data_IF_580005003478
#
_entry.id   IF_580005003478
#
_cell.length_a   1.000
_cell.length_b   1.000
_cell.length_c   1.000
_cell.angle_alpha   90.00
_cell.angle_beta   90.00
_cell.angle_gamma   90.00
#
_symmetry.space_group_name_H-M   'P 1'
#
loop_
_entity.id
_entity.type
_entity.pdbx_description
1 polymer ?
#
# COMPACT_ATOMS: atom_id res chain seq x y z
N UNK A 1 4.31 3.72 6.30
CA UNK A 1 3.01 2.81 7.16
C UNK A 1 2.85 2.14 5.97
N UNK A 2 2.73 0.32 6.44
CA UNK A 2 2.39 -0.22 5.17
C UNK A 2 0.85 -1.38 5.74
N UNK A 3 0.12 -1.51 4.62
CA UNK A 3 -0.79 -2.24 4.35
C UNK A 3 -0.80 -3.69 3.86
N UNK A 4 -1.36 -4.49 4.42
CA UNK A 4 -1.10 -5.97 3.41
C UNK A 4 -1.71 -5.79 1.98
N UNK A 5 -0.79 -6.32 1.16
CA UNK A 5 -1.63 -6.55 0.15
C UNK A 5 -2.23 -8.29 -0.71
N UNK A 6 -2.20 -8.34 -1.35
CA UNK A 6 -2.72 -9.82 -2.04
C UNK A 6 -1.46 -10.70 -1.79
N UNK A 7 0.04 -10.34 -2.29
CA UNK A 7 1.21 -10.43 -2.60
C UNK A 7 1.88 -10.69 -0.91
N UNK A 8 1.31 -10.44 -0.33
CA UNK A 8 2.16 -10.79 1.44
C UNK A 8 1.39 -11.93 1.83
N UNK A 9 1.17 -12.71 1.03
CA UNK A 9 0.61 -14.60 1.60
C UNK A 9 2.16 -15.61 1.01
N UNK A 10 1.84 -16.47 2.06
CA UNK A 10 2.33 -17.67 1.80
C UNK A 10 2.27 -18.21 0.10
N UNK A 11 0.93 -18.21 -0.36
CA UNK A 11 0.93 -18.93 -1.65
C UNK A 11 1.40 -18.34 -3.13
N UNK A 12 1.22 -16.82 -2.68
CA UNK A 12 1.29 -16.07 -3.68
C UNK A 12 2.77 -16.04 -3.71
N UNK A 13 3.33 -15.91 -2.45
CA UNK A 13 5.04 -15.88 -2.48
C UNK A 13 5.72 -17.12 -3.15
N UNK A 14 4.83 -17.85 -2.69
CA UNK A 14 5.51 -19.27 -3.20
C UNK A 14 5.95 -19.76 -4.83
N UNK A 15 5.08 -18.97 -5.39
CA UNK A 15 4.90 -19.13 -7.07
C UNK A 15 5.16 -17.54 -7.63
N UNK A 16 4.73 -16.39 -6.89
CA UNK A 16 5.64 -15.25 -7.98
C UNK A 16 7.15 -14.76 -7.01
N UNK A 17 8.04 -15.51 -6.59
CA UNK A 17 9.47 -14.86 -7.00
C UNK A 17 9.82 -15.07 -5.52
N UNK A 18 9.49 -14.47 -4.65
CA UNK A 18 9.83 -14.23 -3.30
C UNK A 18 10.82 -15.48 -2.25
N UNK A 19 10.08 -16.62 -2.77
CA UNK A 19 10.16 -17.43 -1.61
C UNK A 19 11.45 -18.03 -2.50
N UNK A 20 11.70 -17.90 -4.00
CA UNK A 20 12.70 -18.54 -4.19
C UNK A 20 13.91 -17.58 -4.15
N UNK A 21 14.03 -16.30 -4.07
CA UNK A 21 14.63 -14.92 -3.92
C UNK A 21 15.18 -15.34 -2.45
N UNK A 22 14.26 -15.77 -1.55
CA UNK A 22 15.04 -15.79 -0.10
C UNK A 22 15.80 -16.97 -0.47
N UNK A 23 15.58 -17.97 -0.48
CA UNK A 23 16.37 -19.24 -0.67
C UNK A 23 17.42 -18.87 -1.45
N UNK A 24 17.60 -17.94 -2.47
CA UNK A 24 18.77 -18.13 -3.40
C UNK A 24 19.64 -16.91 -2.46
N UNK A 25 19.48 -16.02 -2.36
CA UNK A 25 19.99 -14.92 -1.56
C UNK A 25 20.63 -15.66 0.02
N UNK A 26 20.07 -16.33 0.82
CA UNK A 26 20.21 -16.78 2.00
C UNK A 26 20.33 -17.86 2.37
N UNK A 27 19.90 -18.81 1.62
CA UNK A 27 20.59 -20.45 1.44
C UNK A 27 19.86 -21.48 2.44
N UNK A 28 18.55 -20.22 2.76
CA UNK A 28 17.81 -21.15 3.75
C UNK A 28 16.18 -20.35 3.62
N UNK A 29 15.29 -21.40 3.83
CA UNK A 29 13.62 -20.80 4.03
C UNK A 29 13.30 -19.96 5.30
N UNK A 30 14.52 -19.85 6.16
CA UNK A 30 13.90 -19.10 7.58
C UNK A 30 13.61 -17.97 7.24
N UNK A 31 14.17 -16.87 6.14
CA UNK A 31 13.84 -15.64 5.95
C UNK A 31 12.70 -15.46 5.48
N UNK A 32 12.34 -16.63 4.82
CA UNK A 32 10.97 -16.46 4.17
C UNK A 32 10.15 -16.85 5.27
N UNK A 33 9.79 -17.46 6.01
CA UNK A 33 8.95 -18.29 7.00
C UNK A 33 8.62 -16.68 7.84
N UNK A 34 9.93 -16.27 8.51
CA UNK A 34 9.87 -14.66 9.33
C UNK A 34 9.18 -13.90 8.57
N UNK A 35 9.65 -13.69 7.37
CA UNK A 35 9.09 -12.56 6.67
C UNK A 35 7.35 -12.88 6.30
N UNK A 36 7.03 -14.09 6.01
CA UNK A 36 5.05 -14.05 5.91
C UNK A 36 4.64 -13.80 7.70
N UNK A 37 5.11 -14.59 8.64
CA UNK A 37 5.03 -14.37 10.13
C UNK A 37 4.33 -12.75 10.24
N UNK A 38 5.48 -11.84 9.90
CA UNK A 38 5.13 -10.61 9.71
C UNK A 38 4.17 -10.11 9.15
N UNK A 39 3.83 -10.61 7.46
CA UNK A 39 2.66 -10.42 6.95
C UNK A 39 1.76 -10.81 7.45
N UNK A 40 1.05 -11.68 8.46
CA UNK A 40 0.12 -12.46 8.67
C UNK A 40 -0.36 -10.25 10.01
N UNK A 41 0.82 -10.03 10.44
CA UNK A 41 0.49 -8.92 11.41
C UNK A 41 0.44 -7.77 10.77
N UNK A 42 0.37 -7.79 9.43
CA UNK A 42 -0.17 -6.20 8.68
C UNK A 42 -1.69 -5.87 8.64
N UNK A 43 -1.89 -4.42 8.81
CA UNK A 43 -2.86 -4.27 9.04
C UNK A 43 -3.72 -4.15 7.56
N UNK A 44 -4.98 -4.59 7.55
CA UNK A 44 -5.43 -4.56 6.01
C UNK A 44 -6.37 -3.33 5.55
N UNK A 45 -6.30 -2.41 6.30
CA UNK A 45 -6.41 -1.16 6.24
C UNK A 45 -6.29 0.03 6.76
N UNK A 46 -6.12 1.48 6.10
CA UNK A 46 -6.21 2.60 7.50
C UNK A 46 -7.30 3.64 6.51
N UNK A 47 -7.37 4.26 7.49
CA UNK A 47 -8.20 5.19 7.31
C UNK A 47 -7.42 6.52 8.02
N UNK A 48 -7.37 7.38 7.12
CA UNK A 48 -6.61 8.64 7.12
C UNK A 48 -7.40 10.05 7.34
N UNK A 49 -7.72 10.91 8.23
CA UNK A 49 -8.46 12.00 8.65
C UNK A 49 -9.76 11.33 8.72
N UNK A 50 -10.18 10.81 9.09
CA UNK A 50 -11.29 9.97 9.27
C UNK A 50 -12.27 10.24 7.80
N UNK A 51 -11.60 10.26 6.76
CA UNK A 51 -12.16 10.16 5.46
C UNK A 51 -11.90 9.61 4.50
N UNK A 52 -10.67 9.51 4.36
CA UNK A 52 -10.34 8.77 3.11
C UNK A 52 -9.76 6.81 3.80
N UNK A 53 -9.97 6.09 2.69
CA UNK A 53 -10.03 5.01 3.18
C UNK A 53 -9.37 4.33 2.15
N UNK A 54 -8.42 3.35 2.76
CA UNK A 54 -7.09 3.01 2.19
C UNK A 54 -7.18 1.31 2.16
N UNK A 55 -7.33 0.75 1.02
CA UNK A 55 -6.88 -1.04 1.15
C UNK A 55 -6.41 -0.92 -0.08
N UNK A 56 -5.58 -2.34 -0.04
CA UNK A 56 -5.25 -2.80 -1.28
C UNK A 56 -6.10 -3.21 -2.52
N UNK A 57 -6.91 -4.33 -2.29
CA UNK A 57 -7.89 -4.61 -2.93
C UNK A 57 -9.10 -3.72 -3.16
N UNK A 58 -9.99 -4.18 -2.42
CA UNK A 58 -11.33 -2.97 -2.64
C UNK A 58 -12.23 -3.38 -1.96
N UNK A 59 -13.61 -3.37 -1.96
CA UNK A 59 -14.33 -3.62 -1.27
C UNK A 59 -15.24 -5.12 -0.87
N UNK A 60 -16.27 -5.29 -0.20
CA UNK A 60 -16.05 -6.38 -0.21
C UNK A 60 -17.81 -6.39 0.48
N UNK A 61 -18.74 -7.62 0.10
CA UNK A 61 -20.02 -7.68 -0.19
C UNK A 61 -20.47 -8.05 1.57
N UNK A 62 -19.13 -8.36 2.14
CA UNK A 62 -19.86 -9.15 3.42
C UNK A 62 -19.27 -8.01 4.39
N UNK A 63 -19.01 -6.53 3.77
CA UNK A 63 -18.43 -5.18 5.07
C UNK A 63 -19.20 -4.26 3.94
N UNK A 64 -19.91 -3.43 5.18
CA UNK A 64 -20.84 -2.45 4.95
C UNK A 64 -20.23 -1.46 5.74
N UNK A 65 -19.75 -1.61 7.09
CA UNK A 65 -18.92 -0.70 7.81
C UNK A 65 -17.67 -1.07 8.14
N UNK A 66 -16.73 -0.28 8.19
CA UNK A 66 -15.29 0.19 8.37
C UNK A 66 -14.95 -0.72 9.81
N UNK A 67 -16.26 -0.60 10.69
CA UNK A 67 -15.67 -1.32 12.22
C UNK A 67 -15.79 -2.73 12.08
N UNK A 68 -16.59 -3.50 10.77
CA UNK A 68 -16.81 -4.65 10.52
C UNK A 68 -15.11 -5.21 10.11
N UNK A 69 -14.74 -4.70 9.71
CA UNK A 69 -12.55 -4.63 9.40
C UNK A 69 -12.07 -4.77 10.90
N UNK A 70 -12.29 -4.05 11.45
CA UNK A 70 -11.67 -4.49 13.19
C UNK A 70 -11.29 -5.72 13.93
N UNK A 71 -13.16 -6.33 13.75
CA UNK A 71 -13.14 -7.60 14.28
C UNK A 71 -12.23 -8.95 13.51
N UNK A 72 -11.93 -8.57 11.99
CA UNK A 72 -11.60 -9.26 11.22
C UNK A 72 -10.23 -10.15 11.93
N UNK A 73 -9.84 -11.21 12.45
CA UNK A 73 -8.71 -11.87 12.48
C UNK A 73 -8.13 -11.90 11.26
N UNK A 74 -6.90 -10.98 11.41
CA UNK A 74 -6.09 -11.02 9.98
C UNK A 74 -4.94 -11.84 10.66
N UNK A 75 -4.01 -12.14 11.81
CA UNK A 75 -3.49 -12.98 12.04
C UNK A 75 -3.10 -14.33 11.58
N UNK A 76 -3.36 -14.50 10.10
CA UNK A 76 -3.83 -15.83 9.36
C UNK A 76 -3.22 -15.30 8.08
N UNK A 77 -2.88 -16.41 7.58
CA UNK A 77 -2.87 -16.54 6.20
C UNK A 77 -4.03 -15.92 5.58
N UNK A 78 -4.17 -15.50 3.72
CA UNK A 78 -4.83 -15.03 3.50
C UNK A 78 -6.14 -16.46 3.06
N UNK A 79 -7.43 -15.73 3.15
CA UNK A 79 -7.85 -17.50 3.04
C UNK A 79 -8.73 -17.21 1.38
N UNK A 80 -9.19 -18.22 0.88
CA UNK A 80 -9.39 -18.31 -0.60
C UNK A 80 -10.89 -17.08 -0.99
N UNK A 81 -11.46 -17.07 0.16
CA UNK A 81 -13.02 -15.87 0.36
C UNK A 81 -13.11 -15.52 1.74
N UNK A 82 -14.56 -14.98 1.78
CA UNK A 82 -14.54 -14.39 2.52
C UNK A 82 -13.75 -12.53 2.88
N UNK A 83 -14.53 -11.85 3.76
CA UNK A 83 -13.86 -10.38 4.17
C UNK A 83 -12.79 -9.83 3.72
N UNK A 84 -11.46 -10.97 4.53
CA UNK A 84 -10.49 -10.67 4.70
C UNK A 84 -9.80 -10.81 3.07
N UNK A 85 -9.93 -11.89 1.95
CA UNK A 85 -9.67 -12.32 0.59
C UNK A 85 -10.21 -11.23 -0.39
N UNK A 86 -11.75 -10.74 -0.16
CA UNK A 86 -11.85 -9.40 -0.76
C UNK A 86 -11.41 -8.64 -0.57
N UNK A 87 -11.22 -7.60 0.55
CA UNK A 87 -10.54 -6.77 0.46
C UNK A 87 -8.84 -6.56 0.20
N UNK A 88 -8.31 -7.83 -0.37
CA UNK A 88 -6.86 -7.57 -1.10
C UNK A 88 -7.61 -8.44 -2.40
N UNK A 89 -8.44 -8.69 -3.12
CA UNK A 89 -8.53 -9.27 -4.36
C UNK A 89 -9.54 -8.20 -5.50
N UNK A 90 -10.14 -7.53 -4.68
CA UNK A 90 -12.01 -6.60 -5.12
C UNK A 90 -11.39 -6.06 -6.12
N UNK A 91 -12.10 -4.85 -7.28
CA UNK A 91 -11.46 -4.49 -7.99
C UNK A 91 -12.81 -3.48 -8.78
N UNK A 92 -12.31 -2.24 -8.68
CA UNK A 92 -13.61 -1.33 -8.97
C UNK A 92 -13.97 -1.75 -10.86
N UNK A 93 -14.85 -2.00 -11.17
CA UNK A 93 -15.11 -1.88 -12.59
C UNK A 93 -17.13 -1.00 -12.92
N UNK A 94 -17.02 -1.03 -14.20
CA UNK A 94 -18.21 -0.25 -14.88
C UNK A 94 -20.09 -0.89 -14.34
N UNK A 95 -19.41 -2.24 -13.38
CA UNK A 95 -20.47 -3.23 -13.24
C UNK A 95 -21.62 -2.41 -12.18
N UNK A 96 -22.95 -3.09 -11.91
CA UNK A 96 -23.45 -2.59 -10.91
C UNK A 96 -23.67 -3.43 -10.00
N UNK A 97 -23.35 -2.90 -8.79
CA UNK A 97 -23.40 -3.72 -7.26
C UNK A 97 -22.22 -4.75 -7.42
N UNK A 98 -22.10 -5.56 -6.76
CA UNK A 98 -20.81 -6.52 -7.46
C UNK A 98 -20.92 -7.67 -8.25
N UNK A 99 -19.58 -7.75 -8.43
CA UNK A 99 -20.07 -8.91 -9.93
C UNK A 99 -18.80 -10.14 -9.53
N UNK A 100 -19.06 -11.31 -10.17
CA UNK A 100 -17.54 -12.19 -10.34
C UNK A 100 -16.50 -11.76 -10.56
N UNK A 101 -15.08 -11.81 -10.12
CA UNK A 101 -13.60 -11.29 -10.25
C UNK A 101 -13.43 -12.58 -10.84
N UNK A 102 -13.00 -11.96 -12.28
CA UNK A 102 -12.20 -12.73 -13.30
C UNK A 102 -10.53 -12.68 -12.80
N UNK A 103 -10.38 -12.69 -11.80
CA UNK A 103 -9.03 -13.19 -10.79
C UNK A 103 -9.40 -14.81 -10.46
N UNK A 104 -10.39 -15.31 -9.96
CA UNK A 104 -10.87 -16.11 -9.09
C UNK A 104 -10.61 -15.88 -7.80
N UNK A 105 -10.62 -14.60 -7.52
CA UNK A 105 -11.01 -14.67 -5.69
C UNK A 105 -11.30 -12.83 -5.79
N UNK A 106 -12.04 -12.57 -4.77
CA UNK A 106 -12.38 -11.13 -4.53
C UNK A 106 -14.13 -10.64 -5.26
N UNK A 107 -14.15 -9.52 -5.23
CA UNK A 107 -15.25 -9.48 -6.23
C UNK A 107 -15.15 -7.90 -7.29
N UNK A 108 -15.87 -7.96 -8.64
CA UNK A 108 -15.81 -6.30 -8.77
C UNK A 108 -16.73 -5.53 -8.14
N UNK A 109 -16.40 -4.58 -8.17
CA UNK A 109 -17.66 -3.54 -7.43
C UNK A 109 -17.83 -1.77 -8.60
N UNK A 110 -19.12 -1.28 -8.55
CA UNK A 110 -19.40 -0.67 -8.70
C UNK A 110 -19.42 0.44 -8.31
N UNK A 111 -19.89 1.34 -8.92
CA UNK A 111 -20.11 3.02 -8.39
C UNK A 111 -21.20 3.21 -7.42
N UNK A 112 -21.79 2.28 -7.56
CA UNK A 112 -23.52 2.52 -6.23
C UNK A 112 -22.99 1.78 -4.92
N UNK A 113 -22.10 0.50 -5.28
CA UNK A 113 -21.59 -0.01 -4.10
C UNK A 113 -21.08 0.85 -3.48
N UNK A 114 -19.67 1.69 -4.06
CA UNK A 114 -18.76 2.81 -3.39
C UNK A 114 -19.62 3.92 -2.99
N UNK A 115 -20.68 4.18 -3.35
CA UNK A 115 -21.58 5.57 -2.64
C UNK A 115 -22.18 5.00 -1.44
N UNK A 116 -22.74 3.78 -1.33
CA UNK A 116 -23.63 3.29 -0.20
C UNK A 116 -22.52 2.67 0.84
N UNK A 117 -20.77 2.56 0.51
CA UNK A 117 -20.32 2.37 1.74
C UNK A 117 -19.42 3.86 1.77
N UNK A 118 -19.05 4.83 0.99
CA UNK A 118 -18.68 6.21 1.62
C UNK A 118 -19.62 6.93 2.53
N UNK A 119 -21.01 6.70 2.32
CA UNK A 119 -22.23 7.50 2.88
C UNK A 119 -22.34 6.73 4.47
N UNK A 120 -22.25 5.12 4.39
CA UNK A 120 -22.41 4.45 5.41
C UNK A 120 -21.06 4.81 6.66
N UNK A 121 -20.17 5.44 5.94
CA UNK A 121 -18.56 5.69 6.60
C UNK A 121 -18.10 6.96 6.83
N UNK A 122 -18.68 7.97 6.26
CA UNK A 122 -17.99 9.53 5.88
C UNK A 122 -16.80 9.31 5.26
N UNK A 123 -16.95 8.43 4.53
CA UNK A 123 -15.83 8.56 3.56
C UNK A 123 -15.65 8.92 2.38
N UNK A 124 -14.88 10.26 1.97
CA UNK A 124 -14.95 11.13 0.89
C UNK A 124 -13.66 10.19 -0.62
N UNK A 125 -13.11 9.54 0.00
CA UNK A 125 -12.41 8.67 -1.06
C UNK A 125 -12.00 7.60 -0.61
N UNK A 126 -11.92 6.60 -1.61
CA UNK A 126 -11.12 5.32 -1.36
C UNK A 126 -9.82 5.27 -2.29
N UNK A 127 -8.31 5.30 -1.43
CA UNK A 127 -7.63 5.25 -2.13
C UNK A 127 -6.75 3.61 -1.92
N UNK A 128 -6.91 2.84 -3.69
CA UNK A 128 -6.01 1.67 -3.50
C UNK A 128 -5.22 1.27 -4.58
N UNK A 129 -4.82 0.51 -4.87
CA UNK A 129 -3.77 -0.34 -5.60
C UNK A 129 -3.96 -1.48 -6.72
N UNK A 130 -3.63 -2.90 -6.48
CA UNK A 130 -3.74 -4.00 -7.01
C UNK A 130 -4.09 -4.12 -8.71
N UNK A 131 -4.63 -3.28 -9.06
CA UNK A 131 -4.52 -3.22 -10.88
C UNK A 131 -3.42 -2.08 -11.36
N UNK A 132 -3.14 -3.04 -12.61
CA UNK A 132 -1.87 -2.00 -13.34
C UNK A 132 -2.54 -0.88 -13.64
N UNK A 133 -2.35 -0.01 -13.58
CA UNK A 133 -2.63 1.28 -14.64
C UNK A 133 -1.24 1.61 -15.36
N UNK A 134 -1.51 2.13 -16.53
CA UNK A 134 -0.39 2.69 -17.60
C UNK A 134 0.33 3.99 -17.23
N UNK A 135 -0.76 4.82 -16.51
CA UNK A 135 -0.13 6.43 -16.31
C UNK A 135 -0.36 6.37 -14.64
N UNK A 136 0.00 4.87 -14.01
CA UNK A 136 0.73 5.38 -12.74
C UNK A 136 -0.66 5.42 -11.91
N UNK A 137 -1.71 6.11 -12.04
CA UNK A 137 -2.94 6.11 -11.26
C UNK A 137 -4.16 6.72 -12.46
N UNK A 138 -4.99 5.88 -11.81
CA UNK A 138 -6.74 6.01 -12.40
C UNK A 138 -7.80 6.44 -11.23
N UNK A 139 -8.28 7.30 -11.85
CA UNK A 139 -9.58 7.80 -10.88
C UNK A 139 -10.71 7.24 -11.59
N UNK A 140 -11.62 6.62 -10.49
CA UNK A 140 -12.98 5.71 -10.97
C UNK A 140 -13.93 6.83 -10.17
N UNK A 141 -15.16 6.15 -10.72
CA UNK A 141 -16.72 6.82 -10.03
C UNK A 141 -16.52 8.06 -9.85
N UNK A 142 -16.47 9.20 -10.75
CA UNK A 142 -15.95 10.49 -10.44
C UNK A 142 -15.46 10.77 -9.27
N UNK A 143 -14.01 10.49 -9.36
CA UNK A 143 -12.93 10.77 -8.33
C UNK A 143 -13.18 10.14 -6.94
N UNK A 144 -14.09 9.25 -6.25
CA UNK A 144 -14.42 8.63 -5.19
C UNK A 144 -13.93 7.60 -5.23
N UNK A 145 -12.87 7.27 -6.02
CA UNK A 145 -12.09 5.70 -5.68
C UNK A 145 -11.07 6.41 -6.63
N UNK A 146 -9.47 6.05 -5.78
CA UNK A 146 -8.18 6.18 -6.67
C UNK A 146 -7.18 5.19 -6.58
N UNK A 147 -7.15 4.33 -8.09
CA UNK A 147 -6.28 3.18 -8.08
C UNK A 147 -4.98 3.71 -8.38
N UNK A 148 -3.76 3.74 -7.50
CA UNK A 148 -2.07 3.63 -7.71
C UNK A 148 -1.94 3.00 -7.48
N UNK A 149 -0.37 3.33 -8.76
CA UNK A 149 0.43 1.92 -9.20
C UNK A 149 1.88 2.57 -8.88
N UNK A 150 2.79 1.67 -8.18
CA UNK A 150 3.90 2.75 -7.42
C UNK A 150 5.12 1.51 -8.29
N UNK A 151 4.96 0.76 -9.13
CA UNK A 151 5.97 -0.68 -9.78
C UNK A 151 5.94 0.39 -11.73
N UNK A 152 7.37 1.22 -11.45
CA UNK A 152 7.15 1.31 -13.02
C UNK A 152 7.84 0.59 -14.01
N UNK A 153 7.28 0.11 -15.12
CA UNK A 153 7.73 -1.13 -16.03
C UNK A 153 7.83 -2.31 -15.98
N UNK A 154 6.60 -2.45 -15.22
CA UNK A 154 6.27 -3.71 -14.57
C UNK A 154 6.58 -4.87 -15.14
N UNK A 155 7.27 -5.67 -14.25
CA UNK A 155 7.95 -7.12 -14.92
C UNK A 155 8.41 -6.65 -16.38
N UNK A 156 9.12 -5.64 -16.37
CA UNK A 156 10.03 -5.04 -17.11
C UNK A 156 9.71 -5.29 -18.59
N UNK A 157 8.14 -5.00 -18.77
CA UNK A 157 7.53 -5.54 -19.89
C UNK A 157 6.28 -4.52 -20.14
N UNK A 158 5.67 -3.92 -19.10
CA UNK A 158 4.33 -3.50 -19.42
C UNK A 158 4.45 -2.02 -19.31
N UNK A 159 5.81 -1.32 -19.59
CA UNK A 159 5.57 0.25 -19.97
C UNK A 159 4.90 1.23 -19.55
N UNK A 160 4.10 0.26 -18.29
CA UNK A 160 3.80 1.74 -17.42
C UNK A 160 4.90 3.01 -16.76
N UNK A 161 4.24 4.00 -16.21
CA UNK A 161 4.56 4.73 -15.47
C UNK A 161 4.09 4.54 -14.16
N UNK A 162 4.87 4.98 -12.91
CA UNK A 162 4.34 4.76 -11.75
C UNK A 162 4.29 5.97 -10.74
N UNK A 163 3.21 5.86 -10.10
CA UNK A 163 2.81 6.97 -9.18
C UNK A 163 2.73 7.21 -7.58
N UNK A 164 2.99 7.99 -7.11
CA UNK A 164 2.18 8.19 -5.61
C UNK A 164 1.40 9.61 -5.97
N UNK A 165 0.64 9.18 -4.56
CA UNK A 165 -0.10 10.30 -4.16
C UNK A 165 0.37 11.26 -2.85
N UNK A 166 0.52 12.05 -2.89
CA UNK A 166 0.78 12.93 -1.71
C UNK A 166 -0.69 13.68 -1.21
N UNK A 167 -0.94 13.55 -0.25
CA UNK A 167 -2.16 14.30 0.82
C UNK A 167 -1.74 15.01 1.74
N UNK A 168 -2.10 16.45 1.49
CA UNK A 168 -1.43 17.71 2.34
C UNK A 168 -2.66 17.96 3.45
N UNK A 169 -2.25 18.67 4.53
CA UNK A 169 -3.23 18.84 6.03
C UNK A 169 -4.51 18.92 5.72
N UNK A 170 -5.12 20.04 4.25
CA UNK A 170 -6.17 20.47 3.95
C UNK A 170 -6.34 19.33 2.72
N UNK A 171 -6.24 18.39 2.64
CA UNK A 171 -6.94 17.53 1.56
C UNK A 171 -6.50 17.82 0.16
N UNK A 172 -5.55 18.66 0.06
CA UNK A 172 -4.87 18.38 -1.42
C UNK A 172 -4.19 17.31 -1.53
N UNK A 173 -4.63 17.11 -3.22
CA UNK A 173 -4.27 15.74 -3.63
C UNK A 173 -2.94 16.02 -4.70
N UNK A 174 -1.79 15.44 -4.61
CA UNK A 174 -0.78 16.08 -5.47
C UNK A 174 -0.40 14.18 -6.01
N UNK A 175 0.04 14.05 -7.35
CA UNK A 175 0.10 13.19 -7.77
C UNK A 175 2.20 13.24 -8.44
N UNK A 176 3.00 12.74 -7.75
CA UNK A 176 4.14 12.38 -8.19
C UNK A 176 4.73 11.57 -9.33
N UNK A 177 4.41 11.35 -10.40
CA UNK A 177 4.49 11.03 -11.82
C UNK A 177 6.11 10.38 -11.69
N UNK A 178 6.91 9.12 -12.17
CA UNK A 178 8.05 8.73 -12.16
C UNK A 178 8.10 7.79 -12.92
N UNK A 179 9.13 7.57 -13.52
CA UNK A 179 9.84 6.51 -14.83
C UNK A 179 10.30 5.42 -13.89
N UNK A 180 10.58 4.10 -14.54
CA UNK A 180 11.67 3.05 -14.15
C UNK A 180 13.64 3.96 -14.25
N UNK A 181 13.98 3.72 -13.21
CA UNK A 181 15.61 3.73 -13.02
C UNK A 181 16.42 3.27 -14.43
N UNK A 182 17.17 4.42 -15.18
CA UNK A 182 18.38 3.82 -15.96
C UNK A 182 18.49 2.73 -15.35
N UNK A 183 19.40 2.16 -16.57
CA UNK A 183 19.52 0.37 -16.36
C UNK A 183 21.08 0.83 -15.71
N UNK A 184 21.91 1.73 -15.81
CA UNK A 184 23.56 1.59 -15.57
C UNK A 184 23.21 1.97 -13.90
N UNK A 185 22.18 2.74 -13.25
CA UNK A 185 21.94 2.79 -12.05
C UNK A 185 21.51 0.76 -11.06
N UNK A 186 21.10 0.41 -12.17
CA UNK A 186 20.43 -0.77 -11.46
C UNK A 186 21.74 -1.77 -11.02
N UNK A 187 22.14 -1.51 -9.77
CA UNK A 187 23.30 -2.85 -9.31
C UNK A 187 22.61 -3.92 -9.00
N UNK A 188 22.60 -5.09 -9.68
CA UNK A 188 22.79 -6.45 -9.59
C UNK A 188 21.26 -7.34 -10.10
N UNK A 189 21.73 -8.52 -9.96
CA UNK A 189 22.25 -9.64 -10.61
C UNK A 189 21.93 -10.04 -12.68
N UNK A 190 22.97 -10.89 -12.98
CA UNK A 190 22.91 -11.82 -13.99
C UNK A 190 21.09 -12.05 -14.62
N UNK A 191 20.38 -11.74 -15.04
CA UNK A 191 19.28 -11.97 -15.82
C UNK A 191 19.01 -13.59 -16.03
N UNK A 192 18.02 -14.37 -15.48
CA UNK A 192 17.39 -15.33 -16.03
C UNK A 192 15.87 -15.56 -16.26
N UNK A 193 15.37 -15.69 -17.27
CA UNK A 193 14.15 -15.33 -17.34
C UNK A 193 13.25 -16.01 -16.21
N UNK A 194 12.22 -15.41 -15.60
CA UNK A 194 11.22 -16.39 -14.56
C UNK A 194 10.24 -16.47 -16.05
N UNK A 195 9.75 -17.98 -15.77
CA UNK A 195 8.60 -18.60 -16.56
C UNK A 195 7.29 -18.29 -16.22
N UNK A 196 6.58 -17.98 -17.23
CA UNK A 196 5.27 -17.35 -17.76
C UNK A 196 4.56 -17.56 -16.43
N UNK A 197 3.36 -17.05 -15.95
CA UNK A 197 2.05 -17.20 -15.82
C UNK A 197 1.13 -16.87 -16.12
N UNK A 198 -0.12 -17.63 -16.52
CA UNK A 198 -1.14 -17.14 -17.33
C UNK A 198 -2.26 -15.82 -17.28
N UNK A 199 -2.02 -15.40 -15.57
CA UNK A 199 -3.46 -14.96 -15.27
C UNK A 199 -3.28 -13.28 -14.92
N UNK A 200 -2.67 -12.96 -15.98
CA UNK A 200 -2.30 -11.13 -15.85
C UNK A 200 -2.49 -10.93 -17.60
N UNK A 201 -2.09 -11.64 -18.15
CA UNK A 201 -2.05 -11.38 -19.87
C UNK A 201 -3.27 -11.48 -20.48
N UNK A 202 -4.63 -11.75 -19.50
CA UNK A 202 -5.44 -12.18 -20.07
C UNK A 202 -6.45 -10.62 -20.21
N UNK A 203 -5.97 -9.42 -19.25
CA UNK A 203 -6.63 -8.32 -19.13
C UNK A 203 -5.66 -7.16 -20.04
N UNK A 204 -5.01 -7.17 -20.27
CA UNK A 204 -4.00 -6.78 -21.28
C UNK A 204 -4.34 -6.37 -22.60
N UNK A 205 -5.11 -7.98 -22.76
CA UNK A 205 -5.81 -8.16 -25.04
C UNK A 205 -6.89 -7.48 -24.54
N UNK A 206 -7.40 -5.86 -24.48
CA UNK A 206 -8.54 -5.94 -25.75
C UNK A 206 -8.11 -4.43 -26.64
N UNK A 207 -8.02 -4.67 -27.43
CA UNK A 207 -7.58 -3.86 -29.09
C UNK A 207 -7.96 -2.36 -28.79
N UNK A 208 -6.98 -0.91 -28.34
CA UNK A 208 -7.65 0.00 -28.87
C UNK A 208 -8.11 0.40 -30.29
N UNK A 209 -9.16 1.06 -30.34
CA UNK A 209 -9.37 1.77 -31.41
C UNK A 209 -9.62 2.95 -31.39
N UNK A 210 -9.03 3.74 -32.17
CA UNK A 210 -8.93 4.96 -32.56
C UNK A 210 -8.56 6.15 -31.68
N UNK A 211 -7.87 7.00 -31.88
CA UNK A 211 -7.08 8.22 -31.68
C UNK A 211 -8.48 9.09 -32.25
N UNK A 212 -8.29 10.41 -31.34
CA UNK A 212 -8.34 11.95 -32.39
C UNK A 212 -8.12 12.71 -30.98
N UNK A 213 -7.32 14.26 -31.23
CA UNK A 213 -6.29 14.57 -30.56
C UNK A 213 -6.52 15.85 -29.93
N UNK A 214 -5.19 16.48 -29.21
CA UNK A 214 -4.99 17.51 -28.17
C UNK A 214 -5.60 18.92 -28.55
N UNK A 215 -6.62 19.29 -27.15
CA UNK A 215 -7.08 20.27 -27.16
C UNK A 215 -5.99 21.05 -26.25
N UNK A 216 -5.53 22.69 -26.61
CA UNK A 216 -4.77 22.97 -25.85
C UNK A 216 -5.66 24.11 -24.38
N UNK A 217 -4.44 24.21 -23.87
CA UNK A 217 -4.66 25.12 -22.24
C UNK A 217 -5.50 25.45 -21.42
N UNK A 218 -5.31 25.07 -19.97
CA UNK A 218 -5.66 25.92 -19.22
C UNK A 218 -4.45 25.80 -18.05
N UNK A 219 -3.49 26.55 -17.55
CA UNK A 219 -2.45 26.72 -16.41
C UNK A 219 -3.20 27.82 -15.89
N UNK A 220 -3.82 27.78 -14.49
CA UNK A 220 -3.69 28.99 -13.94
C UNK A 220 -3.26 28.13 -12.57
N UNK A 221 -2.09 29.14 -12.28
CA UNK A 221 -1.09 29.19 -11.17
C UNK A 221 -1.93 29.81 -10.20
N UNK A 222 -2.24 29.03 -8.83
CA UNK A 222 -2.90 29.63 -7.47
C UNK A 222 -1.57 30.02 -6.51
N UNK A 223 -1.70 31.50 -5.98
CA UNK A 223 -0.41 31.73 -5.48
C UNK A 223 -0.42 31.04 -3.99
N UNK A 224 0.39 30.37 -3.71
CA UNK A 224 0.74 30.12 -2.14
C UNK A 224 1.83 30.98 -1.48
N UNK A 225 1.17 31.33 -0.23
CA UNK A 225 1.52 31.97 0.70
C UNK A 225 3.25 32.23 0.75
N UNK A 226 4.34 32.74 0.95
CA UNK A 226 6.04 32.34 1.24
C UNK A 226 6.34 31.56 2.54
N UNK A 227 4.79 31.23 3.56
CA UNK A 227 5.11 30.93 4.58
C UNK A 227 4.65 29.14 4.53
N UNK A 228 4.07 28.99 3.69
CA UNK A 228 3.45 27.45 3.65
C UNK A 228 4.57 26.23 3.01
N UNK A 229 5.63 26.69 2.14
CA UNK A 229 6.29 26.30 1.08
C UNK A 229 8.00 25.71 1.93
N UNK A 230 7.61 26.52 3.15
CA UNK A 230 9.14 26.17 4.42
C UNK A 230 8.62 24.96 5.29
N UNK A 231 7.69 24.49 5.16
CA UNK A 231 7.27 23.62 6.07
C UNK A 231 7.42 22.39 5.70
N UNK A 232 7.02 21.93 4.39
CA UNK A 232 7.24 20.92 3.61
C UNK A 232 9.07 20.90 3.11
N UNK A 233 9.57 21.46 3.19
CA UNK A 233 10.65 21.52 2.37
C UNK A 233 11.77 21.00 3.51
N UNK A 234 11.69 21.63 4.80
CA UNK A 234 12.77 21.21 5.99
C UNK A 234 12.46 20.18 6.38
N UNK A 235 10.98 19.74 6.36
CA UNK A 235 10.65 18.23 7.11
C UNK A 235 11.48 16.95 6.20
N UNK A 236 11.24 17.14 4.89
CA UNK A 236 11.71 16.18 3.41
C UNK A 236 12.98 16.23 3.60
N UNK A 237 14.21 17.64 3.90
CA UNK A 237 15.30 17.66 3.97
C UNK A 237 15.89 16.98 5.20
N UNK A 238 14.76 16.94 6.22
CA UNK A 238 15.40 16.09 7.44
C UNK A 238 15.09 14.69 7.75
N UNK A 239 13.99 14.00 6.83
CA UNK A 239 14.06 12.83 6.63
C UNK A 239 14.82 12.28 5.58
N UNK A 240 15.00 12.92 4.62
CA UNK A 240 15.90 12.51 3.56
C UNK A 240 17.55 12.34 4.21
N UNK A 241 17.87 13.46 4.97
CA UNK A 241 18.95 13.18 6.34
C UNK A 241 19.23 12.46 6.80
N UNK A 242 17.79 11.73 7.68
CA UNK A 242 17.90 10.63 8.62
C UNK A 242 18.09 9.51 7.87
N UNK A 243 17.78 9.45 6.52
CA UNK A 243 17.60 7.93 6.10
C UNK A 243 18.93 7.77 5.27
N UNK A 244 19.91 8.52 5.05
CA UNK A 244 21.07 9.19 4.18
C UNK A 244 21.80 8.30 5.09
N UNK A 245 22.05 8.77 6.74
CA UNK A 245 22.97 8.12 7.28
C UNK A 245 23.42 6.82 7.93
N UNK A 246 22.22 5.97 7.71
CA UNK A 246 21.54 4.76 8.34
C UNK A 246 21.30 3.69 7.12
N UNK A 247 22.25 2.51 7.37
CA UNK A 247 21.66 1.23 6.13
C UNK A 247 20.30 0.83 5.89
N UNK A 248 19.88 0.97 7.63
CA UNK A 248 18.56 0.32 8.03
C UNK A 248 18.16 1.48 8.87
N UNK A 249 16.80 1.83 8.89
CA UNK A 249 16.15 3.06 9.11
C UNK A 249 14.56 2.64 9.88
N UNK A 250 14.51 2.80 10.81
CA UNK A 250 12.87 2.07 11.34
C UNK A 250 12.39 3.69 11.89
N UNK A 251 11.30 4.22 11.04
CA UNK A 251 10.34 4.73 12.34
C UNK A 251 9.19 3.89 13.03
N UNK A 252 9.55 3.59 14.05
CA UNK A 252 8.66 3.49 15.11
C UNK A 252 8.11 3.86 16.28
N UNK A 253 7.31 3.56 16.76
CA UNK A 253 6.25 3.82 18.21
C UNK A 253 7.51 3.65 19.10
N UNK A 254 8.14 4.47 19.69
CA UNK A 254 9.27 4.24 21.09
C UNK A 254 10.37 4.07 20.57
N UNK A 255 11.32 3.25 21.03
CA UNK A 255 12.59 3.28 20.76
C UNK A 255 12.84 1.72 20.46
N UNK A 256 14.03 1.48 19.89
CA UNK A 256 14.66 -0.36 19.65
C UNK A 256 14.50 -0.73 21.00
N UNK A 257 14.97 -0.18 22.18
CA UNK A 257 14.84 -0.61 23.81
C UNK A 257 13.82 -1.00 24.09
N UNK A 258 13.09 0.43 23.94
CA UNK A 258 11.79 0.05 24.43
C UNK A 258 10.88 0.52 23.26
N UNK A 259 10.46 -0.44 22.89
CA UNK A 259 8.99 -0.30 21.93
C UNK A 259 7.31 0.00 22.60
N UNK A 260 7.13 0.77 22.07
CA UNK A 260 5.63 1.04 22.70
C UNK A 260 4.57 0.58 21.92
N UNK A 261 4.70 0.02 21.22
CA UNK A 261 3.61 -0.86 20.49
C UNK A 261 4.10 -2.53 19.72
N UNK A 262 3.01 -3.54 19.79
CA UNK A 262 3.33 -4.55 19.24
C UNK A 262 4.30 -4.97 18.07
N UNK A 263 3.72 -3.71 17.23
CA UNK A 263 4.35 -3.88 15.66
C UNK A 263 5.72 -3.72 15.86
N UNK A 264 6.34 -2.60 16.79
CA UNK A 264 7.64 -1.87 17.10
C UNK A 264 8.10 -3.19 17.76
N UNK A 265 7.66 -3.72 18.47
CA UNK A 265 8.09 -4.73 19.08
C UNK A 265 8.81 -6.28 18.25
N UNK A 266 7.58 -6.44 16.96
CA UNK A 266 7.79 -7.68 16.13
C UNK A 266 8.88 -7.42 15.24
N UNK A 267 8.90 -5.81 14.60
CA UNK A 267 10.29 -5.60 13.71
C UNK A 267 11.30 -4.98 14.44
N UNK A 268 11.52 -4.77 15.82
CA UNK A 268 12.78 -5.35 16.64
C UNK A 268 13.30 -6.82 16.23
N UNK A 269 12.03 -7.47 16.80
CA UNK A 269 12.68 -9.18 17.13
C UNK A 269 13.23 -9.55 16.03
N UNK A 270 12.38 -9.39 14.84
CA UNK A 270 12.99 -9.98 13.30
C UNK A 270 14.31 -9.26 13.24
N UNK A 271 14.46 -8.06 13.32
CA UNK A 271 15.95 -6.95 12.88
C UNK A 271 17.28 -7.92 13.47
N UNK A 272 16.52 -7.88 15.18
CA UNK A 272 17.78 -9.14 16.19
C UNK A 272 17.69 -10.19 15.87
N UNK A 273 16.50 -10.85 15.54
CA UNK A 273 16.82 -12.55 14.99
C UNK A 273 17.91 -12.46 13.62
N UNK A 274 17.99 -11.49 12.85
CA UNK A 274 18.48 -11.51 11.45
C UNK A 274 20.10 -10.73 11.94
N UNK A 275 20.63 -10.59 13.08
CA UNK A 275 21.93 -9.60 13.20
C UNK A 275 21.69 -7.83 12.18
N UNK A 276 20.38 -7.78 11.88
CA UNK A 276 20.62 -6.71 10.76
C UNK A 276 20.65 -4.86 11.70
N UNK A 277 21.91 -4.58 12.19
CA UNK A 277 21.59 -3.23 12.96
C UNK A 277 20.70 -2.18 12.37
N UNK A 278 20.00 -1.57 13.05
CA UNK A 278 18.87 -0.41 12.80
C UNK A 278 18.84 0.87 13.29
N UNK A 279 19.17 1.89 12.94
CA UNK A 279 18.57 3.18 13.14
C UNK A 279 17.55 3.47 13.09
N UNK A 280 16.74 3.35 14.59
CA UNK A 280 15.66 4.20 15.33
C UNK A 280 15.05 5.43 15.22
N UNK A 281 13.79 5.55 15.06
CA UNK A 281 13.24 7.40 14.97
C UNK A 281 11.97 6.90 15.71
N UNK A 282 11.81 7.40 16.89
CA UNK A 282 10.56 7.69 17.78
C UNK A 282 9.69 8.32 16.95
N UNK A 283 8.57 7.95 16.37
CA UNK A 283 7.85 8.65 15.81
C UNK A 283 6.56 9.59 17.13
N UNK A 284 6.73 8.93 17.88
CA UNK A 284 5.67 9.65 18.87
C UNK A 284 6.69 10.86 19.77
N UNK A 285 7.46 10.82 19.61
CA UNK A 285 8.75 12.42 20.06
C UNK A 285 8.81 13.32 19.09
N UNK A 286 9.21 12.44 17.90
CA UNK A 286 8.77 13.45 16.71
C UNK A 286 7.44 14.63 16.39
N UNK A 287 6.41 13.97 17.04
CA UNK A 287 5.34 14.32 17.03
C UNK A 287 5.09 15.79 17.96
N UNK A 288 5.54 15.23 18.78
CA UNK A 288 5.72 16.67 20.14
C UNK A 288 6.31 17.77 19.81
N UNK A 289 7.14 18.07 18.34
CA UNK A 289 7.74 19.64 17.58
C UNK A 289 6.79 20.05 17.10
N UNK A 290 5.56 20.13 17.32
CA UNK A 290 4.36 21.37 16.71
C UNK A 290 4.67 20.57 15.29
N UNK A 291 3.94 19.42 14.99
CA UNK A 291 3.62 18.46 13.98
C UNK A 291 2.67 17.94 14.60
N UNK A 292 1.21 18.34 13.92
CA UNK A 292 -0.18 17.02 13.97
C UNK A 292 -0.07 16.23 12.66
N UNK A 293 0.50 15.39 12.88
CA UNK A 293 0.64 14.24 11.69
C UNK A 293 -0.68 14.14 11.64
N UNK A 294 -1.01 13.91 10.60
CA UNK A 294 -2.22 13.58 9.98
C UNK A 294 -3.07 12.37 10.76
N UNK A 295 -4.02 12.81 11.01
CA UNK A 295 -4.46 11.07 12.26
C UNK A 295 -5.04 10.12 11.51
N UNK A 296 -4.57 9.04 11.21
CA UNK A 296 -4.49 7.97 10.37
C UNK A 296 -4.70 6.59 11.55
N UNK A 297 -6.07 6.21 11.24
CA UNK A 297 -6.82 5.17 12.13
C UNK A 297 -6.15 4.10 11.68
N UNK A 298 -6.56 3.13 11.81
CA UNK A 298 -5.64 2.02 11.19
C UNK A 298 -7.17 0.50 11.62
N UNK A 299 -7.50 0.22 10.72
CA UNK A 299 -8.35 -0.95 10.82
C UNK A 299 -8.38 -2.64 10.61
N UNK A 300 -8.10 -3.19 12.11
CA UNK A 300 -8.00 -4.13 12.39
C UNK A 300 -7.60 -4.50 14.22
N UNK A 301 -8.37 -4.77 14.31
CA UNK A 301 -7.70 -4.99 16.18
C UNK A 301 -6.31 -4.63 16.35
N UNK A 302 -6.31 -3.61 17.32
CA UNK A 302 -5.14 -3.02 18.05
C UNK A 302 -5.13 -2.92 19.30
N UNK A 303 -6.06 -3.34 20.05
CA UNK A 303 -6.69 -3.57 21.48
C UNK A 303 -6.87 -4.74 21.46
N UNK A 304 -6.48 -5.33 23.21
CA UNK A 304 -6.25 -6.37 23.51
C UNK A 304 -4.56 -6.85 23.23
N UNK A 305 -3.79 -6.71 23.51
CA UNK A 305 -2.74 -7.72 24.38
C UNK A 305 -2.00 -6.76 25.69
N UNK A 306 -3.16 -6.79 26.34
CA UNK A 306 -2.24 -6.65 28.00
C UNK A 306 -2.00 -7.98 27.91
N UNK A 307 -0.80 -8.14 28.82
CA UNK A 307 -0.46 -9.53 29.17
C UNK A 307 -1.59 -9.68 30.20
N UNK A 308 -2.01 -11.15 29.94
CA UNK A 308 -3.01 -11.96 31.18
C UNK A 308 -1.60 -12.36 32.46
N UNK A 309 -1.60 -11.51 33.30
CA UNK A 309 -1.06 -12.03 34.23
C UNK A 309 -1.64 -13.09 35.34
N UNK A 310 -1.45 -14.41 34.77
CA UNK A 310 -1.73 -15.64 35.63
C UNK A 310 -0.95 -16.68 35.17
#
# INVERSE_FOLDING_TARGET
MLIRGNHESRQITQVYGFYDECIRKYGSVTVWRCCTEVFDCLALAAVINGHIFCVHGGLSPSIQTIDQIRVIDRKQEVPHDGPMCDLLWSDPDETTGYGVSPRGAGFLFGSDVVQTFNEANGIDLICRAHQLVMEGYKWHFNETVCTVWSAPNYCYRCGNVAAILELDEMQGREFTIFESAPQETRAGPSKKPQPESPSMLSLCRRPIKTFLPLGRNVFRAYSTSENDAKISQETYKRIDGLVKNDPVVVFMKGTQDQPACGFSRNVKLVLDFHDVPFKDYNVLEMATANVELPAVNYVGSWADVAPDDG
#
